data_IF_472098599650
#
_entry.id   IF_472098599650
#
_cell.length_a   1.000
_cell.length_b   1.000
_cell.length_c   1.000
_cell.angle_alpha   90.00
_cell.angle_beta   90.00
_cell.angle_gamma   90.00
#
_symmetry.space_group_name_H-M   'P 1'
#
loop_
_entity.id
_entity.type
_entity.pdbx_description
1 polymer ?
#
# COMPACT_ATOMS: atom_id res chain seq x y z
N UNK A 1 17.19 -27.59 1.91
CA UNK A 1 17.56 -28.42 3.14
C UNK A 1 18.00 -27.72 4.11
N UNK A 2 18.75 -26.67 4.34
CA UNK A 2 19.16 -25.77 5.61
C UNK A 2 18.01 -25.23 6.08
N UNK A 3 17.05 -24.82 5.90
CA UNK A 3 15.73 -24.31 6.74
C UNK A 3 15.43 -25.16 7.47
N UNK A 4 14.74 -26.88 7.07
CA UNK A 4 14.52 -27.39 7.70
C UNK A 4 15.69 -27.95 9.03
N UNK A 5 16.57 -28.24 9.07
CA UNK A 5 17.54 -28.44 10.23
C UNK A 5 18.07 -27.17 11.10
N UNK A 6 17.46 -26.09 10.48
CA UNK A 6 17.46 -25.15 11.32
C UNK A 6 16.37 -24.63 12.33
N UNK A 7 15.40 -25.18 11.69
CA UNK A 7 13.51 -25.51 12.11
C UNK A 7 13.64 -26.40 12.88
N UNK A 8 14.63 -27.84 12.72
CA UNK A 8 14.18 -28.43 13.60
C UNK A 8 15.56 -28.20 14.90
N UNK A 9 16.46 -27.73 14.55
CA UNK A 9 17.45 -27.64 15.42
C UNK A 9 16.37 -26.46 16.56
N UNK A 10 16.11 -25.55 16.49
CA UNK A 10 15.35 -24.67 17.27
C UNK A 10 14.16 -25.01 17.68
N UNK A 11 13.42 -26.05 17.16
CA UNK A 11 12.61 -26.55 17.97
C UNK A 11 13.42 -27.60 18.96
N UNK A 12 13.97 -28.30 18.68
CA UNK A 12 14.86 -29.32 19.73
C UNK A 12 14.64 -28.37 21.09
N UNK A 13 15.84 -26.86 20.60
CA UNK A 13 16.39 -25.96 21.50
C UNK A 13 14.98 -25.65 22.47
N UNK A 14 14.20 -24.82 22.17
CA UNK A 14 13.17 -24.72 23.20
C UNK A 14 12.35 -26.03 23.32
N UNK A 15 12.08 -27.05 23.06
CA UNK A 15 11.84 -28.43 24.10
C UNK A 15 13.07 -28.46 24.95
N UNK A 16 13.84 -28.33 24.96
CA UNK A 16 15.35 -28.57 25.45
C UNK A 16 15.03 -27.47 26.92
N UNK A 17 14.61 -26.68 26.83
CA UNK A 17 14.20 -25.18 27.86
C UNK A 17 12.64 -25.17 28.53
N UNK A 18 11.59 -25.84 27.81
CA UNK A 18 10.39 -25.74 28.40
C UNK A 18 10.36 -27.39 29.18
N UNK A 19 10.68 -28.99 28.45
CA UNK A 19 10.35 -29.64 29.43
C UNK A 19 11.51 -29.90 30.83
N UNK A 20 12.55 -29.78 31.31
CA UNK A 20 13.01 -30.13 32.24
C UNK A 20 12.59 -29.64 33.68
N UNK A 21 12.05 -28.04 33.70
CA UNK A 21 11.72 -27.67 34.61
C UNK A 21 10.43 -28.55 35.03
N UNK A 22 9.04 -29.00 33.59
CA UNK A 22 7.45 -29.40 34.18
C UNK A 22 8.10 -30.38 34.86
N UNK A 23 9.38 -31.53 34.57
CA UNK A 23 9.60 -32.75 35.08
C UNK A 23 10.67 -32.39 36.45
N UNK A 24 11.08 -31.81 36.51
CA UNK A 24 11.38 -31.55 37.95
C UNK A 24 9.99 -31.43 39.10
N UNK A 25 9.91 -32.20 39.65
CA UNK A 25 8.54 -32.38 40.82
C UNK A 25 9.20 -31.48 41.65
N UNK A 26 8.26 -30.85 42.41
CA UNK A 26 8.12 -30.19 43.46
C UNK A 26 8.58 -30.54 45.08
N UNK A 27 9.56 -31.41 44.75
CA UNK A 27 10.00 -32.00 45.90
C UNK A 27 11.18 -31.08 46.12
N UNK A 28 10.88 -30.22 47.03
CA UNK A 28 12.13 -29.81 48.19
C UNK A 28 12.95 -28.83 47.95
N UNK A 29 12.83 -27.49 47.70
CA UNK A 29 13.79 -26.24 47.63
C UNK A 29 14.85 -26.79 48.77
N UNK A 30 15.74 -25.79 48.82
CA UNK A 30 17.15 -25.92 49.78
C UNK A 30 16.25 -25.45 51.27
N UNK A 31 16.46 -26.38 52.21
CA UNK A 31 16.07 -27.37 53.47
C UNK A 31 15.15 -26.02 54.29
N UNK A 32 14.31 -25.29 54.38
CA UNK A 32 13.45 -24.03 55.53
C UNK A 32 13.94 -24.09 56.81
N UNK A 33 14.02 -25.50 57.01
CA UNK A 33 14.22 -26.30 58.24
C UNK A 33 15.75 -25.70 58.69
N UNK A 34 16.97 -25.79 57.68
CA UNK A 34 18.28 -25.77 58.17
C UNK A 34 18.29 -24.10 57.91
N UNK A 35 17.63 -23.25 57.51
CA UNK A 35 17.94 -21.81 57.30
C UNK A 35 17.16 -21.15 58.60
N UNK A 36 16.14 -21.51 58.64
CA UNK A 36 15.32 -21.43 59.69
C UNK A 36 16.33 -21.50 61.61
N UNK A 37 16.77 -22.76 61.70
CA UNK A 37 17.64 -23.22 62.25
C UNK A 37 18.97 -22.03 62.96
N UNK A 38 19.53 -21.72 61.37
CA UNK A 38 20.43 -21.12 61.42
C UNK A 38 20.34 -19.87 62.17
N UNK A 39 18.66 -19.05 61.61
CA UNK A 39 18.66 -18.06 62.41
C UNK A 39 18.30 -17.94 63.77
N UNK A 40 17.85 -18.79 64.49
CA UNK A 40 17.64 -18.80 65.52
C UNK A 40 18.77 -19.09 66.47
N UNK A 41 19.81 -19.72 66.03
CA UNK A 41 21.66 -19.56 66.51
C UNK A 41 21.54 -18.13 66.56
N UNK A 42 21.75 -17.43 66.02
CA UNK A 42 22.47 -16.20 65.58
C UNK A 42 21.71 -15.06 66.81
N UNK A 43 19.94 -15.27 66.84
CA UNK A 43 19.52 -14.88 67.84
C UNK A 43 19.67 -14.89 69.14
N UNK A 44 20.47 -16.15 69.68
CA UNK A 44 20.74 -16.79 70.80
C UNK A 44 22.21 -16.24 71.33
N UNK A 45 23.04 -16.22 70.13
CA UNK A 45 24.27 -15.90 70.49
C UNK A 45 24.29 -13.90 70.48
N UNK A 46 23.64 -13.70 69.91
CA UNK A 46 23.25 -11.98 69.98
C UNK A 46 22.90 -11.72 71.46
N UNK A 47 21.87 -12.50 72.30
CA UNK A 47 21.48 -12.09 73.40
C UNK A 47 22.46 -12.17 74.09
N UNK A 48 23.26 -13.43 74.22
CA UNK A 48 24.21 -13.83 74.86
C UNK A 48 25.72 -12.34 75.34
N UNK A 49 25.52 -11.84 73.83
CA UNK A 49 26.76 -11.18 73.60
C UNK A 49 25.98 -9.47 74.09
N UNK A 50 24.58 -9.19 74.23
CA UNK A 50 24.24 -8.70 74.92
C UNK A 50 23.97 -8.46 76.15
N UNK A 51 23.99 -9.67 77.17
CA UNK A 51 24.04 -10.26 78.75
C UNK A 51 25.24 -9.04 78.54
N UNK A 52 26.72 -10.05 78.25
CA UNK A 52 27.31 -9.74 78.73
C UNK A 52 28.34 -8.47 78.54
N UNK A 53 27.15 -7.61 77.47
CA UNK A 53 27.39 -5.84 77.40
C UNK A 53 26.73 -5.20 78.36
N UNK A 54 25.86 -5.79 79.16
CA UNK A 54 25.14 -5.66 80.29
C UNK A 54 24.07 -4.69 79.96
N UNK A 55 23.91 -4.91 78.18
CA UNK A 55 22.40 -3.65 77.94
C UNK A 55 21.27 -4.75 78.28
N UNK A 56 21.27 -5.82 78.84
CA UNK A 56 19.81 -6.85 79.18
C UNK A 56 19.96 -7.58 80.77
N UNK A 57 19.58 -7.19 81.88
CA UNK A 57 19.51 -8.47 82.60
C UNK A 57 19.71 -9.58 82.76
N UNK A 58 19.62 -10.52 83.73
CA UNK A 58 19.74 -11.83 83.66
C UNK A 58 18.27 -12.80 83.38
N UNK A 59 17.13 -11.74 83.84
CA UNK A 59 15.92 -12.02 83.59
C UNK A 59 15.26 -11.50 82.44
N UNK A 60 15.56 -10.93 81.82
CA UNK A 60 14.98 -10.22 80.71
C UNK A 60 15.98 -11.47 79.66
N UNK A 61 17.51 -12.10 79.99
CA UNK A 61 17.73 -12.65 78.87
C UNK A 61 17.35 -14.00 78.97
N UNK A 62 16.67 -14.66 80.08
CA UNK A 62 16.15 -16.27 80.35
C UNK A 62 14.64 -16.22 80.12
N UNK A 63 13.94 -14.54 79.80
CA UNK A 63 12.66 -14.51 78.89
C UNK A 63 12.77 -14.17 77.80
N UNK A 64 13.34 -13.83 76.90
CA UNK A 64 13.81 -13.84 75.28
C UNK A 64 14.40 -15.21 74.77
N UNK A 65 15.34 -16.10 75.91
CA UNK A 65 15.47 -17.70 75.11
C UNK A 65 14.30 -18.44 74.84
N UNK A 66 13.29 -18.00 76.12
CA UNK A 66 11.89 -18.48 76.17
C UNK A 66 11.15 -18.35 75.10
N UNK A 67 10.99 -17.35 74.79
CA UNK A 67 10.19 -16.95 73.62
C UNK A 67 10.84 -17.41 72.24
N UNK A 68 11.86 -17.09 72.01
CA UNK A 68 12.68 -17.74 70.83
C UNK A 68 12.54 -19.47 70.86
N UNK A 69 12.81 -19.99 71.86
CA UNK A 69 12.84 -21.50 71.90
C UNK A 69 11.00 -21.66 71.26
N UNK A 70 10.09 -21.05 71.90
CA UNK A 70 8.45 -21.26 71.42
C UNK A 70 8.07 -21.05 70.02
N UNK A 71 9.03 -20.01 69.85
CA UNK A 71 8.76 -19.81 68.58
C UNK A 71 8.86 -20.72 67.60
N UNK A 72 10.79 -21.34 67.13
CA UNK A 72 11.18 -22.30 66.77
C UNK A 72 10.39 -23.66 67.04
N UNK A 73 9.98 -24.10 68.07
CA UNK A 73 9.09 -25.24 68.46
C UNK A 73 7.52 -24.81 67.63
N UNK A 74 6.87 -23.89 67.40
CA UNK A 74 5.83 -23.61 66.62
C UNK A 74 5.92 -23.81 65.36
N UNK A 75 7.21 -23.41 64.73
CA UNK A 75 7.56 -24.02 63.41
C UNK A 75 7.51 -25.14 62.75
N UNK A 76 8.36 -26.23 63.78
CA UNK A 76 8.35 -27.39 63.61
C UNK A 76 7.06 -28.19 63.61
N UNK A 77 5.80 -28.24 64.54
CA UNK A 77 4.83 -27.94 64.26
C UNK A 77 4.10 -27.91 62.75
N UNK A 78 4.13 -26.76 62.08
CA UNK A 78 3.72 -25.98 61.68
C UNK A 78 4.13 -26.95 59.77
N UNK A 79 5.37 -27.49 60.04
CA UNK A 79 5.85 -28.75 58.80
C UNK A 79 5.71 -29.73 58.45
N UNK A 80 5.17 -30.15 59.78
CA UNK A 80 4.81 -31.79 60.14
C UNK A 80 2.76 -32.34 59.75
N UNK A 81 2.46 -31.32 59.15
CA UNK A 81 1.30 -31.24 58.71
C UNK A 81 0.74 -30.74 57.35
N UNK A 82 1.70 -30.44 55.99
CA UNK A 82 1.37 -30.61 55.14
C UNK A 82 1.25 -32.23 54.06
N UNK A 83 0.35 -32.35 53.70
CA UNK A 83 -0.74 -33.51 52.91
C UNK A 83 0.17 -33.62 51.67
N UNK A 84 -0.21 -35.10 51.18
CA UNK A 84 0.54 -36.00 50.60
C UNK A 84 0.40 -35.34 48.25
N UNK A 85 1.36 -35.41 48.09
CA UNK A 85 1.56 -34.95 46.81
C UNK A 85 0.78 -35.29 45.70
N UNK A 86 -0.09 -34.55 45.21
CA UNK A 86 -0.86 -34.39 43.81
C UNK A 86 -0.35 -34.03 42.83
N UNK A 87 0.62 -33.39 42.74
CA UNK A 87 1.03 -32.30 41.66
C UNK A 87 1.81 -32.51 40.64
N UNK A 88 2.80 -33.81 41.01
CA UNK A 88 3.94 -34.39 40.47
C UNK A 88 3.33 -35.17 38.94
N UNK A 89 1.92 -35.41 39.01
CA UNK A 89 1.45 -36.63 37.77
C UNK A 89 0.94 -35.30 36.33
N UNK A 90 0.61 -34.15 36.85
CA UNK A 90 0.02 -33.07 36.12
C UNK A 90 1.53 -32.77 35.28
N UNK A 91 2.39 -32.39 35.98
CA UNK A 91 3.22 -31.37 34.75
C UNK A 91 3.89 -32.30 33.85
N UNK A 92 4.10 -34.04 34.18
CA UNK A 92 4.99 -34.97 33.26
C UNK A 92 3.68 -34.99 32.02
N UNK A 93 2.60 -35.23 32.24
CA UNK A 93 1.55 -35.29 31.39
C UNK A 93 1.49 -33.64 30.03
N UNK A 94 1.71 -32.62 30.90
CA UNK A 94 1.62 -31.78 30.51
C UNK A 94 3.22 -31.44 29.55
N UNK A 95 4.60 -31.89 29.98
CA UNK A 95 5.63 -32.04 28.83
C UNK A 95 5.59 -32.97 27.90
N UNK A 96 5.06 -33.74 27.72
CA UNK A 96 4.09 -35.15 26.74
C UNK A 96 3.62 -34.65 25.80
N UNK A 97 2.56 -33.98 26.57
CA UNK A 97 1.86 -33.13 25.81
C UNK A 97 2.79 -32.14 24.74
N UNK A 98 3.18 -31.22 25.12
CA UNK A 98 4.15 -30.21 24.43
C UNK A 98 5.28 -30.48 23.45
N UNK A 99 5.71 -31.93 24.09
CA UNK A 99 6.88 -32.51 23.35
C UNK A 99 6.32 -32.91 22.15
N UNK A 100 5.08 -33.48 22.18
CA UNK A 100 4.32 -33.82 20.62
C UNK A 100 3.37 -32.80 19.60
N UNK A 101 2.87 -31.85 20.61
CA UNK A 101 2.04 -30.95 20.13
C UNK A 101 2.58 -30.25 19.31
N UNK A 102 3.91 -29.51 20.10
CA UNK A 102 4.52 -28.35 19.27
C UNK A 102 5.11 -29.12 18.01
N UNK A 103 6.06 -29.82 17.58
CA UNK A 103 6.52 -30.14 16.04
C UNK A 103 5.55 -31.01 15.13
N UNK A 104 4.05 -31.27 15.74
CA UNK A 104 2.95 -31.64 15.07
C UNK A 104 2.23 -30.50 14.58
N UNK A 105 1.94 -29.65 15.40
CA UNK A 105 1.38 -28.36 15.54
C UNK A 105 1.93 -27.62 14.68
N UNK A 106 3.04 -27.26 14.38
CA UNK A 106 4.31 -26.46 13.40
C UNK A 106 4.26 -27.12 12.13
N UNK A 107 4.33 -28.25 12.36
CA UNK A 107 4.37 -28.88 10.48
C UNK A 107 2.93 -29.03 10.23
N UNK A 108 1.93 -29.33 10.79
CA UNK A 108 0.41 -29.15 10.40
C UNK A 108 0.39 -27.60 9.71
N UNK A 109 0.36 -26.29 10.46
CA UNK A 109 0.27 -25.42 10.13
C UNK A 109 1.10 -24.45 9.14
N UNK A 110 2.34 -24.74 9.00
CA UNK A 110 3.00 -25.07 7.80
C UNK A 110 2.95 -25.36 6.34
N UNK A 111 2.47 -26.93 6.36
CA UNK A 111 1.46 -27.80 5.38
C UNK A 111 0.00 -26.75 4.91
N UNK A 112 -0.51 -25.99 5.85
CA UNK A 112 -1.79 -25.34 5.34
C UNK A 112 -1.68 -23.90 4.76
N UNK A 113 -0.93 -23.76 5.49
CA UNK A 113 -0.60 -21.78 5.24
C UNK A 113 0.69 -21.61 4.65
N UNK A 114 1.57 -22.30 4.48
CA UNK A 114 2.82 -22.55 3.97
C UNK A 114 2.67 -22.94 2.63
N UNK A 115 3.69 -22.92 1.43
CA UNK A 115 3.73 -23.37 0.45
C UNK A 115 5.22 -24.30 -0.08
N UNK A 116 5.26 -25.27 1.21
CA UNK A 116 6.07 -26.39 0.60
C UNK A 116 6.32 -27.05 -0.32
N UNK A 117 5.71 -26.91 -1.54
CA UNK A 117 6.00 -26.61 -2.71
C UNK A 117 6.87 -25.86 -3.98
N UNK A 118 6.53 -24.84 -3.31
CA UNK A 118 7.75 -23.35 -3.67
C UNK A 118 9.10 -23.99 -3.27
N UNK A 119 10.17 -23.61 -4.81
CA UNK A 119 11.52 -23.84 -4.49
C UNK A 119 12.19 -22.54 -3.89
N UNK A 120 12.98 -22.77 -2.99
CA UNK A 120 13.51 -21.76 -2.22
C UNK A 120 14.35 -20.70 -3.45
N UNK A 121 13.79 -19.53 -3.49
CA UNK A 121 14.21 -18.55 -4.02
C UNK A 121 15.05 -17.59 -3.28
N UNK A 122 16.70 -17.21 -3.87
CA UNK A 122 17.25 -16.69 -2.87
C UNK A 122 17.31 -15.22 -3.24
N UNK A 123 17.41 -14.57 -2.38
CA UNK A 123 17.48 -12.93 -2.49
C UNK A 123 18.06 -12.25 -4.13
N UNK A 124 19.35 -13.12 -4.12
CA UNK A 124 19.98 -13.09 -5.50
C UNK A 124 19.65 -13.15 -6.75
N UNK A 125 18.77 -14.20 -6.50
CA UNK A 125 17.79 -14.69 -7.88
C UNK A 125 16.39 -13.95 -8.06
N UNK A 126 16.14 -13.06 -7.24
CA UNK A 126 14.96 -11.65 -7.45
C UNK A 126 15.33 -10.38 -8.45
N UNK A 127 14.36 -10.15 -9.26
CA UNK A 127 14.34 -9.07 -9.90
C UNK A 127 14.44 -7.83 -9.08
N UNK A 128 14.55 -6.98 -7.99
CA UNK A 128 14.32 -6.14 -7.33
C UNK A 128 13.64 -5.37 -7.49
N UNK A 129 13.87 -4.56 -8.74
CA UNK A 129 13.86 -3.40 -9.50
C UNK A 129 11.80 -3.70 -9.97
N UNK A 130 11.64 -4.95 -10.42
CA UNK A 130 10.48 -5.36 -11.24
C UNK A 130 9.26 -5.51 -10.04
N UNK A 131 9.31 -5.59 -9.25
CA UNK A 131 8.59 -5.36 -7.94
C UNK A 131 8.72 -4.23 -7.56
N UNK A 132 9.21 -3.17 -7.97
CA UNK A 132 9.29 -1.59 -7.94
C UNK A 132 8.34 -1.13 -9.12
N UNK A 133 7.45 -1.43 -9.69
CA UNK A 133 6.94 -0.99 -10.63
C UNK A 133 7.82 -0.61 -11.89
N UNK A 134 9.27 -0.38 -12.34
CA UNK A 134 9.39 0.27 -13.33
C UNK A 134 9.70 -0.99 -14.34
N UNK A 135 9.00 -0.82 -15.64
CA UNK A 135 9.37 -0.89 -16.94
C UNK A 135 10.71 -1.87 -16.92
N UNK A 136 10.66 -3.63 -17.31
CA UNK A 136 11.92 -4.51 -16.81
C UNK A 136 12.83 -3.73 -17.67
N UNK A 137 14.27 -3.72 -17.45
CA UNK A 137 15.29 -3.74 -18.04
C UNK A 137 15.74 -4.33 -19.65
N UNK A 138 14.90 -5.44 -19.78
CA UNK A 138 14.88 -6.09 -21.17
C UNK A 138 14.21 -5.00 -22.11
N UNK A 139 12.73 -4.37 -21.66
CA UNK A 139 12.09 -3.20 -22.09
C UNK A 139 13.07 -1.82 -22.85
N UNK A 140 13.63 -1.69 -21.81
CA UNK A 140 14.87 -0.37 -21.73
C UNK A 140 15.91 -0.88 -22.89
N UNK A 141 16.07 -1.86 -22.85
CA UNK A 141 17.09 -2.72 -23.37
C UNK A 141 16.68 -2.74 -24.93
N UNK A 142 15.84 -3.59 -25.40
CA UNK A 142 14.75 -3.22 -26.64
C UNK A 142 14.09 -1.79 -27.02
N UNK A 143 14.47 -0.74 -26.80
CA UNK A 143 14.01 0.38 -26.61
C UNK A 143 15.11 1.06 -27.31
N UNK A 144 16.24 0.89 -26.75
CA UNK A 144 17.53 1.04 -27.20
C UNK A 144 18.47 0.74 -28.22
N UNK A 145 17.81 -0.77 -28.80
CA UNK A 145 18.14 -1.16 -29.76
C UNK A 145 17.57 -0.97 -31.01
N UNK A 146 16.02 -0.72 -30.77
CA UNK A 146 14.83 -0.16 -31.80
C UNK A 146 15.46 0.90 -32.59
N UNK A 147 15.64 2.00 -31.29
CA UNK A 147 16.32 3.13 -31.80
C UNK A 147 17.65 3.18 -32.97
N UNK A 148 18.51 2.13 -32.32
CA UNK A 148 19.38 2.18 -33.25
C UNK A 148 19.70 1.29 -34.55
N UNK A 149 18.82 0.50 -34.59
CA UNK A 149 18.17 -0.20 -36.06
C UNK A 149 17.38 1.20 -36.72
N UNK A 150 16.29 1.91 -36.12
CA UNK A 150 15.58 3.29 -36.51
C UNK A 150 16.83 3.71 -37.12
N UNK A 151 17.93 4.59 -36.27
CA UNK A 151 18.61 4.69 -37.00
C UNK A 151 19.49 4.89 -38.12
N UNK A 152 19.88 3.28 -38.34
CA UNK A 152 19.94 2.56 -39.79
C UNK A 152 19.33 2.66 -40.50
N UNK A 153 18.00 2.47 -40.45
CA UNK A 153 17.15 2.69 -40.96
C UNK A 153 15.86 3.61 -40.71
N UNK A 154 15.97 5.17 -40.95
CA UNK A 154 15.23 5.60 -40.84
C UNK A 154 13.40 5.41 -41.47
N UNK A 155 13.25 4.86 -42.48
CA UNK A 155 12.17 4.90 -43.10
C UNK A 155 11.40 3.78 -43.03
N UNK A 156 11.48 2.97 -41.48
CA UNK A 156 10.86 1.88 -41.04
C UNK A 156 9.50 2.56 -40.12
N UNK A 157 8.53 2.66 -41.07
CA UNK A 157 7.25 3.12 -40.46
C UNK A 157 6.58 2.36 -38.92
N UNK A 158 6.60 1.18 -38.84
CA UNK A 158 6.17 0.29 -38.06
C UNK A 158 7.08 0.55 -37.25
N UNK A 159 8.36 0.42 -36.88
CA UNK A 159 9.40 0.95 -36.02
C UNK A 159 8.96 2.42 -35.40
N UNK A 160 9.01 3.48 -35.95
CA UNK A 160 8.83 4.71 -35.16
C UNK A 160 7.29 4.94 -34.80
N UNK A 161 6.51 3.74 -35.20
CA UNK A 161 4.97 3.51 -34.88
C UNK A 161 5.25 3.14 -32.89
N UNK A 162 6.08 1.88 -33.45
CA UNK A 162 6.05 1.13 -31.34
C UNK A 162 7.60 1.82 -30.71
N UNK A 163 8.10 3.00 -31.39
CA UNK A 163 8.62 3.55 -30.28
C UNK A 163 7.74 4.64 -29.87
N UNK A 164 6.92 5.34 -30.63
CA UNK A 164 6.16 6.08 -30.12
C UNK A 164 5.35 5.53 -28.87
N UNK A 165 4.38 4.57 -29.25
CA UNK A 165 3.78 3.91 -28.66
C UNK A 165 4.14 3.61 -27.50
N UNK A 166 5.95 3.30 -27.16
CA UNK A 166 5.82 2.36 -26.12
C UNK A 166 6.90 3.35 -25.48
N UNK A 167 6.77 4.71 -25.86
CA UNK A 167 7.15 6.12 -25.23
C UNK A 167 6.01 6.52 -24.26
N UNK A 168 5.09 6.88 -24.91
CA UNK A 168 3.86 7.14 -24.45
C UNK A 168 3.02 6.27 -23.13
N UNK A 169 3.42 4.78 -23.00
CA UNK A 169 2.81 3.65 -22.43
C UNK A 169 4.13 4.02 -21.29
N UNK A 170 5.14 4.83 -21.36
CA UNK A 170 6.02 5.06 -19.85
C UNK A 170 5.84 6.27 -19.56
N UNK A 171 4.89 7.55 -19.74
CA UNK A 171 4.65 8.58 -19.74
C UNK A 171 5.83 9.67 -20.29
N UNK A 172 6.63 9.06 -20.91
CA UNK A 172 7.61 9.96 -22.05
C UNK A 172 6.88 10.92 -23.15
N UNK A 173 5.85 11.57 -23.15
CA UNK A 173 5.27 12.39 -23.99
C UNK A 173 6.13 13.11 -24.80
N UNK A 174 7.00 13.53 -24.75
CA UNK A 174 8.02 14.47 -25.70
C UNK A 174 8.82 13.72 -26.52
N UNK A 175 9.34 11.94 -26.09
CA UNK A 175 10.09 11.25 -27.11
C UNK A 175 9.32 10.67 -28.13
N UNK A 176 7.89 9.58 -27.39
CA UNK A 176 6.99 9.78 -27.91
C UNK A 176 6.46 10.42 -29.11
N UNK A 177 5.94 11.87 -28.77
CA UNK A 177 5.98 12.76 -30.17
C UNK A 177 6.89 13.04 -31.40
N UNK A 178 7.89 12.83 -30.97
CA UNK A 178 9.49 12.48 -31.34
C UNK A 178 9.30 11.83 -32.64
N UNK A 179 9.40 10.82 -31.80
CA UNK A 179 9.29 9.23 -32.63
C UNK A 179 8.07 9.18 -33.59
N UNK A 180 6.72 9.93 -33.48
CA UNK A 180 5.52 10.16 -33.91
C UNK A 180 5.60 10.87 -35.20
N UNK A 181 6.40 11.92 -35.03
CA UNK A 181 6.98 12.91 -36.44
C UNK A 181 7.91 11.89 -37.11
N UNK A 182 8.60 11.40 -36.93
CA UNK A 182 9.19 10.76 -37.79
C UNK A 182 7.97 9.10 -38.58
N UNK A 183 7.35 8.65 -37.78
CA UNK A 183 6.33 7.96 -38.83
C UNK A 183 4.82 8.78 -39.63
N UNK A 184 4.53 10.19 -39.27
CA UNK A 184 3.70 10.77 -39.95
C UNK A 184 4.40 11.44 -40.63
N UNK A 185 5.68 11.85 -40.82
CA UNK A 185 7.07 12.26 -42.20
C UNK A 185 7.07 10.73 -43.49
N UNK A 186 6.96 9.74 -42.87
CA UNK A 186 6.66 8.84 -43.68
C UNK A 186 5.45 8.28 -44.05
N UNK A 187 4.28 8.42 -43.43
CA UNK A 187 2.74 8.39 -43.77
C UNK A 187 1.68 9.61 -43.86
N UNK A 188 2.22 10.62 -43.57
CA UNK A 188 1.17 11.66 -43.78
C UNK A 188 -0.37 11.68 -44.02
N UNK A 189 -0.92 10.74 -44.47
CA UNK A 189 -2.11 10.58 -44.99
C UNK A 189 -2.76 9.13 -44.52
N UNK A 190 -2.34 8.76 -43.65
CA UNK A 190 -3.13 7.93 -42.24
C UNK A 190 -3.64 8.41 -40.84
N UNK A 191 -4.68 8.33 -40.96
CA UNK A 191 -5.90 9.40 -40.11
C UNK A 191 -5.40 8.65 -39.19
N UNK A 192 -5.39 7.76 -39.08
CA UNK A 192 -5.03 7.30 -37.40
C UNK A 192 -3.50 7.39 -36.60
N UNK A 193 -2.48 7.50 -37.69
CA UNK A 193 -1.48 8.21 -36.90
C UNK A 193 -1.21 9.36 -37.05
N UNK A 194 -2.07 10.75 -37.42
CA UNK A 194 -2.31 11.78 -37.45
C UNK A 194 -3.22 12.06 -36.21
N UNK A 195 -3.85 11.33 -35.67
CA UNK A 195 -5.12 11.50 -34.57
C UNK A 195 -3.77 11.12 -33.35
N UNK A 196 -3.21 10.26 -33.11
CA UNK A 196 -2.22 9.78 -32.67
C UNK A 196 -1.32 10.46 -32.10
N UNK A 197 -0.42 11.29 -32.93
CA UNK A 197 0.13 12.43 -33.03
C UNK A 197 -0.43 13.70 -32.53
N UNK A 198 -1.15 13.90 -32.85
CA UNK A 198 -1.79 15.03 -32.50
C UNK A 198 -1.92 15.39 -31.01
N UNK A 199 -3.08 14.27 -30.83
CA UNK A 199 -2.77 13.46 -28.89
C UNK A 199 -1.75 14.04 -28.50
N UNK A 200 -0.79 13.29 -28.72
CA UNK A 200 0.78 12.93 -28.23
C UNK A 200 1.42 13.82 -28.21
N UNK A 201 1.36 15.01 -28.90
CA UNK A 201 1.96 16.37 -28.48
C UNK A 201 1.33 16.96 -27.91
N UNK A 202 -0.23 17.31 -27.67
CA UNK A 202 -0.73 17.76 -26.75
C UNK A 202 -0.46 17.43 -25.29
N UNK A 203 -0.48 15.65 -25.10
CA UNK A 203 0.16 15.56 -23.69
C UNK A 203 1.51 15.55 -23.76
N UNK A 204 2.57 15.99 -24.27
CA UNK A 204 3.34 16.34 -24.40
C UNK A 204 3.51 17.98 -23.95
N UNK A 205 2.56 18.71 -24.23
CA UNK A 205 2.73 20.65 -23.97
C UNK A 205 1.68 20.47 -22.83
N UNK A 206 1.62 19.44 -21.70
CA UNK A 206 0.68 18.98 -20.75
C UNK A 206 -0.60 19.92 -20.73
N UNK A 207 -1.26 19.51 -21.76
CA UNK A 207 -2.79 19.92 -22.46
C UNK A 207 -2.76 21.55 -23.57
N UNK A 208 -1.56 21.99 -23.37
CA UNK A 208 -1.74 22.75 -24.59
C UNK A 208 -1.80 22.10 -26.07
N UNK A 209 -2.32 22.57 -26.70
CA UNK A 209 -2.52 22.24 -28.03
C UNK A 209 -1.61 23.43 -29.44
N UNK A 210 -0.32 22.66 -29.50
CA UNK A 210 0.37 23.50 -29.96
C UNK A 210 0.15 23.37 -31.68
N UNK A 211 0.49 24.18 -32.42
CA UNK A 211 0.08 24.80 -33.90
C UNK A 211 0.32 23.00 -34.47
N UNK A 212 1.40 22.34 -34.63
CA UNK A 212 1.71 21.02 -34.44
C UNK A 212 0.56 20.34 -34.82
N UNK A 213 -0.28 19.85 -33.38
CA UNK A 213 -1.28 19.13 -33.26
C UNK A 213 -2.32 19.88 -33.71
N UNK A 214 -2.34 21.02 -34.37
CA UNK A 214 -4.04 21.96 -35.05
C UNK A 214 -3.68 21.10 -36.47
N UNK A 215 -3.13 20.88 -37.07
CA UNK A 215 -1.92 20.51 -38.25
C UNK A 215 -2.50 19.23 -38.45
N UNK A 216 -2.15 18.46 -37.69
CA UNK A 216 -2.82 16.96 -37.07
C UNK A 216 -4.01 16.75 -37.31
N UNK A 217 -4.88 17.20 -36.34
CA UNK A 217 -6.38 17.52 -36.13
C UNK A 217 -7.02 17.47 -37.41
N UNK A 218 -6.38 19.05 -38.21
CA UNK A 218 -7.14 19.33 -39.04
C UNK A 218 -6.97 17.98 -40.69
N UNK A 219 -5.77 17.14 -40.70
CA UNK A 219 -5.83 16.58 -41.65
C UNK A 219 -6.42 15.35 -41.22
N UNK A 220 -7.35 15.09 -40.27
CA UNK A 220 -7.75 14.25 -39.68
C UNK A 220 -9.33 14.63 -39.78
N UNK A 221 -9.64 15.99 -39.64
CA UNK A 221 -11.15 16.34 -39.92
C UNK A 221 -11.16 16.96 -41.68
N UNK A 222 -10.57 16.47 -42.39
CA UNK A 222 -10.60 17.03 -43.85
C UNK A 222 -10.70 15.32 -44.34
N UNK A 223 -10.60 13.87 -43.73
CA UNK A 223 -10.96 12.96 -44.00
C UNK A 223 -12.07 12.23 -43.66
N UNK A 224 -12.34 12.87 -42.00
CA UNK A 224 -13.27 12.16 -41.08
C UNK A 224 -13.87 13.50 -40.54
N UNK A 225 -14.54 14.13 -41.36
CA UNK A 225 -15.48 15.38 -40.40
C UNK A 225 -15.85 15.38 -38.66
N UNK A 226 -16.17 14.00 -38.81
CA UNK A 226 -17.17 13.51 -37.64
C UNK A 226 -16.28 12.85 -36.66
N UNK A 227 -14.67 13.02 -37.02
CA UNK A 227 -14.16 12.11 -35.78
C UNK A 227 -14.09 13.30 -34.36
N UNK A 228 -14.64 12.23 -33.24
CA UNK A 228 -14.98 12.68 -31.88
C UNK A 228 -13.69 13.82 -31.33
N UNK A 229 -12.23 13.22 -31.51
CA UNK A 229 -10.79 12.91 -31.45
C UNK A 229 -10.87 14.97 -31.83
N UNK A 230 -10.47 14.66 -32.78
CA UNK A 230 -10.34 15.68 -34.02
C UNK A 230 -11.17 17.19 -33.25
N UNK A 231 -12.50 16.90 -33.62
CA UNK A 231 -13.49 17.94 -33.02
C UNK A 231 -13.17 18.16 -31.84
N UNK A 232 -12.94 17.51 -30.90
CA UNK A 232 -12.42 18.15 -29.38
C UNK A 232 -11.63 19.18 -29.05
N UNK A 233 -10.20 18.58 -29.87
CA UNK A 233 -9.26 19.29 -29.78
C UNK A 233 -9.42 20.42 -30.50
N UNK A 234 -9.88 20.39 -31.80
CA UNK A 234 -10.01 21.84 -32.59
C UNK A 234 -10.91 22.65 -31.89
N UNK A 235 -11.62 21.80 -31.08
CA UNK A 235 -12.63 23.20 -29.82
C UNK A 235 -11.50 23.45 -28.86
N UNK A 236 -10.67 22.64 -28.44
CA UNK A 236 -9.78 22.89 -27.33
C UNK A 236 -8.97 24.43 -27.93
N UNK A 237 -8.28 24.06 -28.74
CA UNK A 237 -7.56 24.55 -29.25
C UNK A 237 -7.66 26.42 -29.45
N UNK A 238 -9.25 26.45 -30.17
CA UNK A 238 -9.77 27.80 -30.21
C UNK A 238 -10.14 28.39 -28.48
N UNK A 239 -10.65 27.70 -27.69
CA UNK A 239 -10.61 27.43 -26.33
C UNK A 239 -9.15 28.64 -25.74
N UNK A 240 -8.25 27.89 -26.27
CA UNK A 240 -6.91 28.21 -25.28
C UNK A 240 -6.42 29.32 -26.80
N UNK A 241 -6.93 30.11 -27.53
CA UNK A 241 -6.53 30.85 -28.40
C UNK A 241 -7.23 32.45 -28.04
N UNK A 242 -8.69 32.02 -26.90
CA UNK A 242 -9.15 33.34 -26.51
C UNK A 242 -10.91 33.27 -27.27
N UNK A 243 -10.96 32.35 -27.73
CA UNK A 243 -12.27 31.93 -28.62
C UNK A 243 -12.99 31.26 -27.77
N UNK A 244 -13.32 31.58 -26.84
CA UNK A 244 -14.44 30.82 -26.08
C UNK A 244 -15.94 30.73 -26.17
N UNK A 245 -16.63 31.24 -27.39
CA UNK A 245 -17.45 31.37 -28.08
C UNK A 245 -17.54 30.41 -28.62
N UNK A 246 -16.76 30.38 -29.99
CA UNK A 246 -16.25 29.53 -30.67
C UNK A 246 -15.98 27.86 -30.44
N UNK A 247 -15.31 27.81 -29.14
CA UNK A 247 -14.90 26.43 -28.41
C UNK A 247 -16.56 25.96 -27.97
N UNK A 248 -17.44 26.52 -26.93
CA UNK A 248 -18.45 26.10 -26.50
C UNK A 248 -19.34 25.78 -27.57
N UNK A 249 -19.42 26.71 -28.75
CA UNK A 249 -20.57 26.21 -30.42
C UNK A 249 -19.72 25.06 -30.46
N UNK A 250 -18.44 24.54 -31.11
CA UNK A 250 -18.11 23.47 -31.33
C UNK A 250 -18.45 22.34 -30.26
N UNK A 251 -18.04 22.12 -28.78
CA UNK A 251 -17.97 21.45 -27.82
C UNK A 251 -19.67 21.05 -27.72
N UNK A 252 -20.69 22.10 -27.79
CA UNK A 252 -21.59 22.13 -27.92
C UNK A 252 -22.37 20.75 -29.11
N UNK A 253 -22.16 21.26 -30.41
CA UNK A 253 -22.44 19.99 -31.57
C UNK A 253 -21.67 19.04 -31.52
N UNK A 254 -20.96 19.00 -30.89
CA UNK A 254 -20.26 17.52 -31.07
C UNK A 254 -20.85 16.75 -29.91
N UNK A 255 -21.31 17.13 -28.29
CA UNK A 255 -22.04 16.64 -27.46
C UNK A 255 -23.44 16.64 -28.10
N UNK A 256 -24.05 17.30 -28.22
CA UNK A 256 -25.56 17.38 -29.37
C UNK A 256 -25.65 15.87 -30.49
N UNK A 257 -24.46 15.46 -30.97
CA UNK A 257 -24.31 14.75 -32.03
C UNK A 257 -23.97 12.95 -31.55
N UNK A 258 -23.30 12.97 -29.70
CA UNK A 258 -22.29 12.31 -29.22
C UNK A 258 -23.65 11.30 -28.83
N UNK A 259 -23.41 9.75 -28.75
CA UNK A 259 -24.34 8.59 -27.92
C UNK A 259 -23.91 9.41 -26.39
N UNK A 260 -25.08 8.98 -25.53
CA UNK A 260 -24.81 9.18 -24.39
C UNK A 260 -23.93 8.90 -23.43
N UNK A 261 -23.53 7.46 -23.52
CA UNK A 261 -22.63 6.73 -23.42
C UNK A 261 -20.89 6.12 -24.02
N UNK A 262 -20.88 7.30 -24.85
CA UNK A 262 -19.71 7.52 -25.37
C UNK A 262 -18.76 8.37 -24.39
N UNK A 263 -17.13 7.55 -24.63
CA UNK A 263 -16.00 7.63 -23.59
C UNK A 263 -15.51 9.17 -23.15
N UNK A 264 -16.07 10.14 -24.42
CA UNK A 264 -15.54 11.57 -24.63
C UNK A 264 -16.70 12.77 -23.80
N UNK A 265 -18.22 12.47 -23.80
CA UNK A 265 -19.27 12.89 -22.98
C UNK A 265 -18.81 13.64 -21.94
N UNK A 266 -18.28 12.89 -21.14
CA UNK A 266 -18.11 13.76 -19.24
C UNK A 266 -16.72 14.98 -19.78
N UNK A 267 -15.77 14.19 -20.50
CA UNK A 267 -15.07 15.70 -20.76
C UNK A 267 -15.43 16.51 -21.55
N UNK A 268 -16.16 15.97 -22.41
CA UNK A 268 -17.01 17.72 -22.93
C UNK A 268 -17.75 18.59 -22.80
N UNK A 269 -18.59 17.86 -22.05
CA UNK A 269 -19.57 18.46 -21.06
C UNK A 269 -18.49 19.45 -20.11
N UNK A 270 -17.57 18.71 -19.32
CA UNK A 270 -16.65 20.01 -18.45
C UNK A 270 -15.87 20.74 -19.06
N UNK A 271 -15.57 20.51 -20.75
CA UNK A 271 -15.13 21.41 -21.45
C UNK A 271 -16.26 22.82 -21.54
N UNK A 272 -17.46 22.42 -22.09
CA UNK A 272 -18.72 23.20 -22.18
C UNK A 272 -18.85 23.85 -20.51
N UNK A 273 -18.88 23.23 -19.42
CA UNK A 273 -19.01 23.80 -18.43
C UNK A 273 -17.76 25.10 -18.13
N UNK A 274 -16.60 25.02 -18.43
CA UNK A 274 -15.70 25.78 -18.11
C UNK A 274 -15.32 26.86 -19.44
N UNK A 275 -16.07 26.57 -20.53
CA UNK A 275 -16.37 27.40 -21.46
C UNK A 275 -17.40 28.58 -21.35
N UNK A 276 -18.79 28.33 -20.90
CA UNK A 276 -19.99 28.90 -20.52
C UNK A 276 -19.17 29.83 -19.23
N UNK A 277 -18.93 29.46 -18.54
CA UNK A 277 -18.58 29.89 -17.18
C UNK A 277 -17.43 31.02 -16.88
N UNK A 278 -16.40 30.85 -18.24
CA UNK A 278 -15.51 32.17 -18.94
C UNK A 278 -16.46 33.19 -19.95
N UNK A 279 -17.43 32.65 -20.25
CA UNK A 279 -18.48 33.79 -21.01
C UNK A 279 -19.32 34.43 -19.97
N UNK A 280 -19.74 34.02 -18.89
CA UNK A 280 -20.52 34.22 -17.50
C UNK A 280 -22.37 33.97 -18.53
N UNK A 281 -21.90 32.48 -18.78
CA UNK A 281 -23.62 31.66 -19.19
C UNK A 281 -23.71 30.74 -17.99
N UNK A 282 -24.88 30.58 -17.96
CA UNK A 282 -25.60 29.68 -17.42
C UNK A 282 -25.09 27.85 -18.11
N UNK A 283 -24.04 27.54 -17.02
CA UNK A 283 -23.72 25.48 -17.88
C UNK A 283 -24.69 25.31 -18.17
N UNK A 284 -25.52 24.78 -16.99
CA UNK A 284 -27.04 24.20 -17.31
C UNK A 284 -28.18 24.68 -18.07
N UNK A 285 -27.85 25.81 -18.45
CA UNK A 285 -29.05 26.26 -20.23
C UNK A 285 -27.90 26.39 -21.38
N UNK A 286 -27.08 26.00 -21.68
CA UNK A 286 -25.93 26.09 -22.73
C UNK A 286 -25.54 24.58 -23.16
N UNK A 287 -25.70 23.83 -22.14
CA UNK A 287 -24.81 22.44 -22.25
C UNK A 287 -26.10 21.25 -23.22
N UNK A 288 -25.97 20.88 -24.33
CA UNK A 288 -26.82 19.94 -24.65
C UNK A 288 -27.40 18.56 -24.53
N UNK A 289 -28.06 17.99 -24.42
CA UNK A 289 -28.67 16.61 -24.08
C UNK A 289 -27.52 15.83 -25.30
N UNK A 290 -27.06 14.80 -24.72
CA UNK A 290 -26.32 13.68 -25.93
C UNK A 290 -27.61 12.79 -26.41
N UNK A 291 -27.59 12.21 -27.47
CA UNK A 291 -28.15 11.04 -28.07
C UNK A 291 -28.62 10.22 -27.37
N UNK A 292 -29.67 9.34 -26.97
CA UNK A 292 -29.83 8.05 -26.45
C UNK A 292 -28.58 7.26 -26.50
N UNK A 293 -28.38 6.59 -25.87
CA UNK A 293 -27.46 5.48 -25.58
C UNK A 293 -27.39 4.73 -27.28
N UNK A 294 -26.34 4.16 -27.94
CA UNK A 294 -26.69 3.93 -29.14
C UNK A 294 -27.24 1.98 -29.02
N UNK A 295 -28.44 1.82 -28.73
CA UNK A 295 -28.40 0.10 -28.94
C UNK A 295 -27.78 -0.41 -29.96
N UNK A 296 -26.57 -1.07 -29.43
CA UNK A 296 -25.69 -2.09 -30.25
C UNK A 296 -26.55 -3.04 -31.20
N UNK A 297 -27.01 -2.41 -32.16
CA UNK A 297 -28.01 -3.65 -32.99
C UNK A 297 -26.89 -4.50 -33.06
N UNK A 298 -26.95 -5.92 -32.98
CA UNK A 298 -25.98 -7.09 -33.23
C UNK A 298 -26.62 -7.18 -34.93
N UNK A 299 -26.10 -6.58 -35.94
CA UNK A 299 -25.80 -6.95 -37.27
C UNK A 299 -25.13 -8.09 -37.57
N UNK A 300 -26.18 -9.37 -37.47
CA UNK A 300 -25.71 -10.61 -37.74
C UNK A 300 -25.08 -10.39 -39.36
N UNK A 301 -24.17 -11.04 -39.83
CA UNK A 301 -23.81 -10.31 -41.67
C UNK A 301 -24.46 -11.81 -42.19
N UNK A 302 -25.41 -11.91 -43.08
CA UNK A 302 -25.34 -13.31 -43.61
C UNK A 302 -24.46 -12.93 -44.69
N UNK A 303 -23.44 -14.23 -44.57
CA UNK A 303 -22.58 -14.69 -45.51
C UNK A 303 -21.98 -14.23 -47.07
N UNK A 304 -21.02 -14.70 -47.59
CA UNK A 304 -20.09 -16.07 -46.88
C UNK A 304 -18.90 -15.92 -47.84
N UNK A 305 -17.79 -16.56 -47.17
CA UNK A 305 -16.15 -16.56 -47.35
C UNK A 305 -15.42 -15.37 -47.16
N UNK A 306 -14.61 -14.92 -46.12
CA UNK A 306 -13.44 -14.51 -45.96
C UNK A 306 -12.61 -15.33 -44.64
N UNK A 307 -12.01 -15.72 -44.45
CA UNK A 307 -11.20 -16.64 -43.05
C UNK A 307 -11.22 -15.66 -41.78
N UNK A 308 -11.55 -16.31 -40.48
CA UNK A 308 -11.22 -15.59 -39.36
C UNK A 308 -10.22 -15.55 -39.00
N UNK A 309 -9.13 -14.65 -39.11
CA UNK A 309 -8.43 -14.61 -37.75
C UNK A 309 -7.24 -13.78 -37.32
N UNK A 310 -7.70 -13.35 -36.35
CA UNK A 310 -6.56 -11.98 -35.65
C UNK A 310 -7.46 -10.64 -35.07
N UNK A 311 -8.62 -10.21 -35.19
CA UNK A 311 -9.09 -9.32 -34.19
C UNK A 311 -10.52 -9.58 -33.28
N UNK A 312 -10.51 -10.79 -32.36
CA UNK A 312 -11.44 -10.87 -31.27
C UNK A 312 -10.42 -11.35 -30.09
N UNK A 313 -9.93 -9.97 -29.17
CA UNK A 313 -9.49 -10.75 -28.29
C UNK A 313 -8.65 -9.43 -27.44
N UNK A 314 -9.46 -8.16 -27.64
CA UNK A 314 -8.98 -6.76 -26.71
C UNK A 314 -10.01 -6.06 -26.45
N UNK A 315 -11.32 -5.87 -26.21
CA UNK A 315 -12.34 -5.87 -25.87
C UNK A 315 -13.78 -6.65 -25.33
N UNK A 316 -13.34 -7.91 -25.79
CA UNK A 316 -14.28 -8.80 -24.71
C UNK A 316 -13.58 -8.98 -23.35
N UNK A 317 -12.24 -8.75 -23.39
CA UNK A 317 -12.00 -9.39 -21.84
C UNK A 317 -11.91 -8.13 -20.40
N UNK A 318 -11.77 -6.54 -21.29
CA UNK A 318 -11.39 -5.76 -19.78
C UNK A 318 -13.13 -5.81 -18.87
N UNK A 319 -14.21 -5.87 -19.68
CA UNK A 319 -15.03 -6.00 -18.66
C UNK A 319 -15.85 -7.29 -18.42
N UNK A 320 -15.23 -8.40 -18.47
CA UNK A 320 -15.03 -9.38 -18.45
C UNK A 320 -14.08 -9.72 -17.14
N UNK A 321 -13.04 -9.32 -17.68
CA UNK A 321 -11.87 -9.20 -15.95
C UNK A 321 -12.32 -8.09 -14.85
N UNK A 322 -12.93 -6.74 -15.08
CA UNK A 322 -13.42 -6.23 -13.85
C UNK A 322 -14.58 -6.93 -13.12
N UNK A 323 -15.33 -7.55 -13.87
CA UNK A 323 -16.63 -8.25 -13.24
C UNK A 323 -15.93 -9.55 -12.23
N UNK A 324 -14.48 -10.41 -12.65
CA UNK A 324 -14.06 -10.88 -12.25
C UNK A 324 -13.40 -10.85 -11.19
N UNK A 325 -12.59 -9.64 -11.28
CA UNK A 325 -12.03 -8.96 -10.52
C UNK A 325 -12.51 -8.53 -8.88
N UNK A 326 -14.05 -8.25 -9.15
CA UNK A 326 -14.86 -7.22 -8.34
C UNK A 326 -15.09 -8.98 -7.93
N UNK A 327 -15.52 -10.04 -8.25
CA UNK A 327 -16.18 -10.91 -7.43
C UNK A 327 -14.83 -11.43 -6.78
N UNK A 328 -13.80 -11.97 -7.10
CA UNK A 328 -12.75 -12.59 -6.21
C UNK A 328 -12.76 -11.49 -5.24
N UNK A 329 -12.95 -10.01 -5.14
CA UNK A 329 -12.84 -9.22 -3.96
C UNK A 329 -13.83 -9.39 -3.12
N UNK A 330 -15.12 -9.80 -3.82
CA UNK A 330 -16.48 -9.83 -2.91
C UNK A 330 -15.89 -11.16 -2.13
N UNK A 331 -15.69 -12.18 -3.23
CA UNK A 331 -15.10 -13.68 -2.09
C UNK A 331 -14.17 -12.77 -1.00
N UNK A 332 -13.44 -12.80 -1.23
CA UNK A 332 -12.30 -12.18 -0.14
C UNK A 332 -12.89 -11.72 1.00
N UNK A 333 -13.73 -10.55 0.79
CA UNK A 333 -14.78 -9.59 2.06
C UNK A 333 -15.65 -10.80 2.74
N UNK A 334 -16.39 -11.68 1.69
CA UNK A 334 -16.74 -12.46 2.47
C UNK A 334 -16.20 -13.73 3.53
N UNK A 335 -14.94 -14.10 3.12
CA UNK A 335 -14.31 -15.15 4.09
C UNK A 335 -13.58 -14.04 5.04
N UNK A 336 -13.30 -12.82 5.34
CA UNK A 336 -12.78 -11.70 6.10
C UNK A 336 -14.20 -11.75 7.09
N UNK A 337 -15.19 -11.66 6.57
CA UNK A 337 -16.29 -11.64 7.42
C UNK A 337 -16.24 -12.82 8.42
N UNK A 338 -15.85 -14.27 8.11
CA UNK A 338 -15.66 -15.57 8.36
C UNK A 338 -14.82 -15.77 9.66
N UNK A 339 -13.93 -15.21 9.31
CA UNK A 339 -13.21 -14.48 10.13
C UNK A 339 -12.31 -13.66 10.18
N UNK A 340 -13.01 -12.84 11.00
CA UNK A 340 -12.66 -11.18 11.42
C UNK A 340 -11.27 -10.94 11.59
N UNK A 341 -10.27 -12.31 11.80
CA UNK A 341 -9.24 -12.19 12.88
C UNK A 341 -7.74 -11.49 11.64
N UNK A 342 -8.19 -11.73 10.41
CA UNK A 342 -7.28 -11.41 9.53
C UNK A 342 -6.84 -10.08 9.07
N UNK A 343 -5.92 -9.27 9.79
CA UNK A 343 -5.86 -7.90 9.61
C UNK A 343 -5.14 -7.94 8.46
N UNK A 344 -4.33 -9.08 7.84
CA UNK A 344 -3.54 -8.49 6.54
C UNK A 344 -4.40 -8.64 5.40
N UNK A 345 -5.75 -9.58 5.53
CA UNK A 345 -6.62 -9.65 4.58
C UNK A 345 -7.32 -8.51 4.66
N UNK A 346 -7.38 -7.51 6.12
CA UNK A 346 -8.57 -6.76 5.69
C UNK A 346 -7.71 -5.63 5.29
N UNK A 347 -6.03 -5.32 5.14
CA UNK A 347 -5.73 -4.48 4.71
C UNK A 347 -5.13 -4.54 2.88
N UNK A 348 -5.48 -5.76 2.78
CA UNK A 348 -5.51 -5.93 1.26
C UNK A 348 -7.04 -5.68 0.55
N UNK A 349 -8.09 -6.03 1.22
CA UNK A 349 -9.32 -5.70 0.81
C UNK A 349 -9.17 -4.25 0.68
N UNK A 350 -8.73 -3.08 1.96
CA UNK A 350 -8.59 -1.97 1.63
C UNK A 350 -8.46 -1.68 0.74
N UNK A 351 -6.99 -2.25 0.57
CA UNK A 351 -6.21 -1.49 -0.77
C UNK A 351 -6.88 -1.73 -2.27
N UNK A 352 -7.52 -3.69 -2.23
CA UNK A 352 -8.30 -3.54 -3.55
C UNK A 352 -9.46 -2.88 -3.89
N UNK A 353 -10.22 -2.33 -2.78
CA UNK A 353 -11.81 -1.54 -3.00
C UNK A 353 -10.77 -0.19 -3.29
N UNK A 354 -9.88 0.25 -3.08
CA UNK A 354 -8.89 1.61 -3.56
C UNK A 354 -8.91 1.56 -4.60
N UNK A 355 -8.40 0.68 -5.41
CA UNK A 355 -8.31 0.11 -6.88
C UNK A 355 -9.10 0.56 -7.63
N UNK A 356 -10.51 -0.27 -6.83
CA UNK A 356 -11.41 -0.34 -7.90
C UNK A 356 -12.37 0.68 -7.61
N UNK A 357 -12.24 1.68 -7.17
CA UNK A 357 -13.26 3.09 -7.15
C UNK A 357 -13.75 3.40 -5.95
N UNK A 358 -13.60 2.47 -5.11
CA UNK A 358 -15.20 2.28 -3.64
C UNK A 358 -14.41 2.62 -2.80
N UNK A 359 -14.56 3.89 -2.25
CA UNK A 359 -13.76 4.42 -1.60
C UNK A 359 -14.09 4.19 -0.02
N UNK A 360 -16.05 4.46 0.10
CA UNK A 360 -16.84 3.82 1.17
C UNK A 360 -16.16 2.09 1.73
N UNK A 361 -15.98 1.66 0.75
CA UNK A 361 -15.57 0.31 1.45
C UNK A 361 -14.28 -0.41 1.36
N UNK A 362 -13.52 0.47 0.95
CA UNK A 362 -12.10 0.63 1.39
C UNK A 362 -11.50 1.21 3.08
N UNK A 363 -12.29 2.24 3.25
CA UNK A 363 -12.32 2.97 4.29
C UNK A 363 -13.02 1.61 5.40
N UNK A 364 -13.80 1.39 5.18
CA UNK A 364 -14.97 0.22 6.00
C UNK A 364 -13.84 -1.26 6.62
N UNK A 365 -13.13 -1.11 5.45
CA UNK A 365 -12.15 -2.46 5.34
C UNK A 365 -11.12 -2.18 6.37
N UNK A 366 -9.87 -0.91 5.92
CA UNK A 366 -9.28 -0.44 6.92
C UNK A 366 -9.80 -0.63 8.51
N UNK A 367 -11.32 0.50 8.70
CA UNK A 367 -11.69 -0.10 9.97
C UNK A 367 -11.58 -1.21 10.71
N UNK A 368 -12.17 -2.04 9.71
CA UNK A 368 -12.01 -3.35 10.87
C UNK A 368 -10.43 -3.48 10.73
N UNK A 369 -9.56 -2.81 9.67
CA UNK A 369 -8.16 -4.11 10.49
C UNK A 369 -7.43 -2.92 11.57
N UNK A 370 -8.03 -1.56 11.80
CA UNK A 370 -7.71 -0.72 12.81
C UNK A 370 -7.93 -1.36 13.91
N UNK A 371 -9.26 -1.65 13.62
CA UNK A 371 -9.70 -2.31 15.09
C UNK A 371 -9.33 -3.14 15.99
N UNK A 372 -8.66 -4.53 14.95
CA UNK A 372 -7.98 -5.24 15.28
C UNK A 372 -6.41 -5.33 15.74
N UNK A 373 -5.78 -4.23 15.00
CA UNK A 373 -4.11 -3.80 15.01
C UNK A 373 -4.20 -2.14 15.25
N UNK A 374 -4.63 -2.00 16.24
CA UNK A 374 -4.65 -0.21 16.09
C UNK A 374 -3.25 0.14 16.50
N UNK A 375 -2.36 -0.30 16.74
CA UNK A 375 -1.13 -0.29 17.40
C UNK A 375 0.13 -0.64 16.15
N UNK A 376 -0.26 -1.06 15.14
CA UNK A 376 0.38 -1.35 13.71
C UNK A 376 0.04 -0.28 12.76
N UNK A 377 1.91 0.17 12.04
CA UNK A 377 2.22 0.94 11.45
C UNK A 377 1.35 1.24 9.87
N UNK A 378 1.55 0.31 9.53
CA UNK A 378 0.43 -0.23 7.78
C UNK A 378 -0.97 0.37 8.36
N UNK A 379 -1.30 -0.69 9.04
CA UNK A 379 -2.98 -0.48 9.54
C UNK A 379 -2.98 1.00 9.66
N UNK A 380 -2.53 1.48 10.37
CA UNK A 380 -2.77 2.64 10.38
C UNK A 380 -2.64 3.94 9.61
N UNK A 381 -1.63 3.92 8.44
CA UNK A 381 -1.27 4.40 7.07
C UNK A 381 -2.45 3.98 6.11
N UNK A 382 -2.90 2.86 5.77
CA UNK A 382 -4.40 2.10 5.32
C UNK A 382 -5.18 3.10 5.77
N UNK A 383 -5.80 3.01 6.86
CA UNK A 383 -6.84 3.97 7.38
C UNK A 383 -6.22 5.00 6.86
N UNK A 384 -5.56 6.06 7.34
CA UNK A 384 -5.28 7.65 6.76
C UNK A 384 -5.54 7.69 5.20
N UNK A 385 -4.96 6.78 4.60
CA UNK A 385 -5.24 6.88 2.98
C UNK A 385 -6.47 6.05 2.31
N UNK A 386 -7.08 5.50 2.84
CA UNK A 386 -8.72 5.51 2.84
C UNK A 386 -9.35 6.21 3.48
N UNK A 387 -9.17 7.36 4.07
CA UNK A 387 -9.98 8.40 4.71
C UNK A 387 -9.55 9.33 3.38
N UNK A 388 -8.41 9.76 3.22
CA UNK A 388 -8.52 10.75 1.86
C UNK A 388 -9.05 10.34 0.54
N UNK A 389 -8.96 8.82 0.45
CA UNK A 389 -9.57 8.42 -0.78
C UNK A 389 -11.49 9.08 -0.48
N UNK A 390 -11.75 9.03 0.64
CA UNK A 390 -13.29 9.43 0.30
C UNK A 390 -13.54 11.08 0.87
N UNK A 391 -12.78 11.90 0.46
CA UNK A 391 -12.61 12.96 0.61
C UNK A 391 -12.86 13.50 -1.35
N UNK A 392 -13.47 14.55 -1.32
CA UNK A 392 -14.29 14.64 -2.48
C UNK A 392 -12.51 15.91 -3.18
N UNK A 393 -12.34 15.33 -4.47
CA UNK A 393 -10.96 16.03 -5.10
C UNK A 393 -11.80 17.57 -5.33
N UNK A 394 -11.34 18.20 -4.69
CA UNK A 394 -11.14 19.39 -4.71
C UNK A 394 -10.39 20.79 -5.31
N UNK A 395 -10.75 21.67 -6.00
CA UNK A 395 -9.34 22.48 -6.87
C UNK A 395 -8.70 23.10 -5.75
N UNK A 396 -8.97 22.92 -4.57
CA UNK A 396 -8.36 23.59 -4.11
C UNK A 396 -7.26 22.46 -2.41
N UNK A 397 -5.75 22.80 -2.79
CA UNK A 397 -5.50 22.27 -1.41
C UNK A 397 -6.13 22.40 -0.33
N UNK A 398 -6.39 21.35 0.37
CA UNK A 398 -6.69 21.56 2.08
C UNK A 398 -6.30 20.97 2.87
N UNK A 399 -5.90 21.28 3.70
CA UNK A 399 -5.11 20.08 5.00
C UNK A 399 -5.88 18.66 5.15
N UNK A 400 -5.27 17.60 5.50
CA UNK A 400 -5.70 16.41 5.91
C UNK A 400 -6.74 16.62 7.07
N UNK A 401 -7.64 15.99 6.69
CA UNK A 401 -8.54 15.37 7.61
C UNK A 401 -7.83 14.81 9.34
N UNK A 402 -8.73 15.32 10.15
CA UNK A 402 -7.70 15.49 11.26
C UNK A 402 -7.66 13.50 12.05
N UNK A 403 -8.86 12.85 11.78
CA UNK A 403 -8.81 11.74 11.51
C UNK A 403 -7.57 10.64 10.97
N UNK A 404 -7.52 11.30 9.49
CA UNK A 404 -6.32 10.59 8.70
C UNK A 404 -5.17 11.19 9.65
N UNK A 405 -4.93 12.73 9.76
CA UNK A 405 -3.21 13.02 10.62
C UNK A 405 -2.84 12.20 12.05
N UNK A 406 -4.06 12.17 12.92
CA UNK A 406 -4.24 11.43 13.72
C UNK A 406 -3.40 10.12 13.50
N UNK A 407 -4.28 9.06 13.21
CA UNK A 407 -3.94 7.76 12.29
C UNK A 407 -2.32 7.61 11.58
N UNK A 408 -2.11 9.06 11.16
CA UNK A 408 -0.48 9.17 10.30
C UNK A 408 0.28 9.18 11.47
N UNK A 409 0.16 9.84 12.31
CA UNK A 409 0.93 10.04 13.96
C UNK A 409 0.84 9.04 14.91
N UNK A 410 0.23 8.13 14.78
CA UNK A 410 0.35 6.95 15.55
C UNK A 410 1.21 5.87 14.62
N UNK A 411 1.18 6.19 13.44
CA UNK A 411 2.03 5.22 12.12
C UNK A 411 3.54 5.84 12.64
N UNK A 412 4.17 6.98 13.02
CA UNK A 412 5.24 7.58 13.29
C UNK A 412 5.74 7.37 14.50
N UNK A 413 4.57 7.05 15.35
CA UNK A 413 4.84 6.53 16.73
C UNK A 413 5.45 5.01 16.36
N UNK A 414 4.22 4.28 15.64
CA UNK A 414 4.78 2.64 16.06
C UNK A 414 6.53 2.45 15.04
N UNK A 415 6.47 3.29 13.76
CA UNK A 415 7.44 2.85 13.27
C UNK A 415 8.23 4.45 12.59
N UNK A 416 9.03 5.12 13.26
CA UNK A 416 10.19 6.54 13.39
C UNK A 416 9.88 6.73 11.64
N UNK A 417 10.53 5.61 11.06
CA UNK A 417 10.97 6.26 9.50
C UNK A 417 9.76 5.70 8.92
N UNK A 418 8.54 5.94 8.79
CA UNK A 418 7.41 5.02 7.72
C UNK A 418 7.57 6.56 6.72
N UNK A 419 7.55 5.91 5.52
CA UNK A 419 8.13 7.24 4.21
C UNK A 419 6.33 6.85 4.31
N UNK A 420 5.19 6.66 4.18
CA UNK A 420 4.33 7.86 3.93
C UNK A 420 3.59 8.15 4.60
N UNK A 421 3.83 8.24 5.37
CA UNK A 421 3.29 8.88 7.31
C UNK A 421 4.23 10.24 7.31
N UNK A 422 5.61 10.68 6.96
CA UNK A 422 6.40 11.08 6.40
C UNK A 422 6.12 12.43 5.67
N UNK A 423 5.59 11.74 4.45
CA UNK A 423 5.07 12.21 3.46
C UNK A 423 4.48 12.98 3.55
N UNK A 424 3.45 12.63 3.96
CA UNK A 424 1.83 12.92 3.81
C UNK A 424 1.85 14.11 5.08
N UNK A 425 2.25 13.49 5.91
CA UNK A 425 2.49 14.66 7.39
C UNK A 425 2.99 16.35 7.02
N UNK A 426 4.33 15.70 6.03
CA UNK A 426 4.80 16.67 5.87
C UNK A 426 4.11 17.69 4.73
N UNK A 427 3.20 16.87 3.87
CA UNK A 427 1.82 17.53 2.72
C UNK A 427 1.02 18.19 3.87
N UNK A 428 0.59 17.90 4.97
CA UNK A 428 -0.35 18.57 6.06
C UNK A 428 0.09 19.94 6.14
N UNK A 429 1.61 19.76 6.65
CA UNK A 429 2.17 20.56 7.91
C UNK A 429 2.70 22.09 6.78
N UNK A 430 2.47 21.08 5.44
CA UNK A 430 2.91 22.88 4.40
C UNK A 430 1.82 23.48 3.79
N UNK A 431 0.40 23.05 4.16
CA UNK A 431 -0.39 22.68 3.54
C UNK A 431 -1.14 24.08 5.03
N UNK A 432 -1.16 23.36 5.65
CA UNK A 432 -1.48 24.37 7.06
C UNK A 432 -0.76 25.47 7.65
N UNK A 433 0.55 25.84 6.64
CA UNK A 433 1.58 26.66 7.20
C UNK A 433 2.46 26.59 7.75
N UNK A 434 2.73 25.35 8.67
CA UNK A 434 3.46 24.68 9.48
C UNK A 434 5.11 24.55 8.66
N UNK A 435 5.52 25.28 8.38
CA UNK A 435 6.78 25.03 7.62
C UNK A 435 7.66 24.64 8.12
N UNK A 436 8.16 24.29 9.26
CA UNK A 436 8.70 23.88 10.27
C UNK A 436 8.44 21.99 10.24
N UNK A 437 7.73 22.32 10.78
CA UNK A 437 7.42 20.68 10.97
C UNK A 437 7.48 20.21 9.55
N UNK A 438 7.31 20.91 8.52
CA UNK A 438 7.09 19.86 7.02
C UNK A 438 8.52 20.23 6.78
N UNK A 439 9.47 20.55 7.13
CA UNK A 439 10.67 20.76 6.59
C UNK A 439 11.58 19.27 7.38
N UNK A 440 11.18 19.24 9.08
CA UNK A 440 11.48 18.09 9.84
C UNK A 440 11.08 16.55 9.07
N UNK A 441 10.03 16.90 8.90
CA UNK A 441 9.12 15.73 8.08
C UNK A 441 9.98 15.18 6.93
N UNK A 442 10.44 16.23 6.12
CA UNK A 442 10.42 15.76 4.50
C UNK A 442 12.40 15.97 4.77
N UNK A 443 12.58 16.29 6.02
CA UNK A 443 14.10 16.08 6.17
C UNK A 443 14.40 15.29 6.58
N UNK A 444 13.61 14.20 7.65
CA UNK A 444 13.46 13.13 7.46
C UNK A 444 13.44 11.69 6.60
N UNK A 445 12.45 12.12 5.26
CA UNK A 445 12.01 11.34 4.52
C UNK A 445 13.35 11.43 3.56
N UNK A 446 13.93 12.72 3.18
CA UNK A 446 15.11 12.75 1.92
C UNK A 446 16.09 11.66 2.60
N UNK A 447 16.36 11.31 3.74
CA UNK A 447 17.78 10.69 3.93
C UNK A 447 17.28 9.20 3.45
N UNK A 448 16.48 8.89 4.28
CA UNK A 448 16.01 7.56 3.37
C UNK A 448 15.92 7.19 1.83
N UNK A 449 16.62 8.16 0.76
CA UNK A 449 16.43 8.09 -0.83
C UNK A 449 17.90 8.19 -1.23
N UNK A 450 18.53 7.97 -2.25
CA UNK A 450 19.83 7.87 -2.64
C UNK A 450 19.53 9.16 -3.81
N UNK A 451 20.83 10.49 -3.59
CA UNK A 451 20.90 11.45 -4.53
C UNK A 451 20.71 11.02 -5.98
N UNK A 452 20.86 9.80 -6.07
CA UNK A 452 20.16 9.40 -7.79
C UNK A 452 18.96 9.34 -7.95
N UNK A 453 17.80 9.11 -7.19
CA UNK A 453 16.97 8.98 -7.12
C UNK A 453 15.56 10.35 -7.03
N UNK A 454 15.14 9.97 -8.22
CA UNK A 454 13.76 10.79 -8.29
C UNK A 454 13.26 12.12 -6.93
N UNK A 455 13.02 10.84 -5.97
CA UNK A 455 12.15 11.05 -4.65
C UNK A 455 12.75 11.87 -3.82
N UNK A 456 14.46 11.67 -3.69
CA UNK A 456 15.40 12.57 -3.52
C UNK A 456 15.47 14.14 -4.33
N UNK A 457 15.13 14.11 -5.30
CA UNK A 457 15.26 14.92 -6.05
C UNK A 457 14.19 16.12 -5.57
N UNK A 458 13.41 15.41 -5.62
CA UNK A 458 11.85 16.24 -5.67
C UNK A 458 11.53 16.98 -3.87
N UNK A 459 11.73 15.74 -2.76
CA UNK A 459 12.35 16.01 -1.42
C UNK A 459 13.44 17.11 -1.35
N UNK A 460 14.06 17.33 -2.18
CA UNK A 460 15.38 18.48 -2.19
C UNK A 460 14.90 20.09 -2.84
N UNK A 461 13.88 19.92 -4.01
CA UNK A 461 13.26 21.10 -4.38
C UNK A 461 12.49 21.42 -3.52
N UNK A 462 11.48 20.35 -2.76
CA UNK A 462 10.65 20.86 -1.88
C UNK A 462 11.74 21.51 -0.30
N UNK A 463 11.96 20.78 0.14
CA UNK A 463 12.86 21.64 1.05
C UNK A 463 13.64 22.59 0.58
N UNK A 464 14.33 23.21 -0.35
CA UNK A 464 14.42 24.21 -0.97
C UNK A 464 13.75 25.37 -1.40
N UNK A 465 12.56 25.03 -1.66
CA UNK A 465 11.45 26.14 -1.49
C UNK A 465 11.06 26.69 0.04
N UNK A 466 10.93 25.91 0.98
CA UNK A 466 10.79 25.94 2.56
C UNK A 466 11.42 27.04 2.46
N UNK A 467 12.96 27.04 2.53
CA UNK A 467 13.93 27.59 2.95
C UNK A 467 13.87 29.13 2.03
N UNK A 468 13.72 29.36 0.75
CA UNK A 468 13.45 30.65 0.40
C UNK A 468 12.47 31.53 0.33
N UNK A 469 11.29 30.86 0.66
CA UNK A 469 9.55 31.73 1.40
C UNK A 469 9.87 32.13 2.43
N UNK A 470 11.14 32.20 3.34
CA UNK A 470 11.41 32.79 4.50
C UNK A 470 11.48 34.31 4.58
#
# INVERSE_FOLDING_TARGET
>A
MLFWIFAAVLTAAVLLLLVPPLLRSAGSGPDREEFDREVYRDQLDELERDRARGLINDAQTEAAKAEIARRMLATAEKDGNTGAPATARSGRVLAVLLAVLLPVGALAVYGSVGRPDLPAQPLASRNLEQERGGPPKSVLAAMDKLKAQLAENPNDLQGWLILGQAYAKMGRNADAADALRHAVALNKDDVELQGLFGETLVSANDGMVPEEAVTAFDAVLAKEPKDPRARFFAALARFQAGDQQGALDRWSALMAESPADAPWVPVVRDQIREAAVALNLDPAKVTPQPLPPEQKEQAQPTAPNAQPNAQANAQGNAAGQDEMIRGMVANLAARLDADPSDVDGWLKLARSYGVLGEPAKALDAARKARERAPERADVQVAYANAVLQTQPRNETPKPLPEEATSALRLALKAEPDNKDALWLLGLDAMMSGRKDEAADHWGKLITQFKPSDPEYTLLKGRLDALKAGG
#
